data_IF_355955459270
#
_entry.id   IF_355955459270
#
_cell.length_a   1.000
_cell.length_b   1.000
_cell.length_c   1.000
_cell.angle_alpha   90.00
_cell.angle_beta   90.00
_cell.angle_gamma   90.00
#
_symmetry.space_group_name_H-M   'P 1'
#
loop_
_entity.id
_entity.type
_entity.pdbx_description
1 polymer ?
#
# COMPACT_ATOMS: atom_id res chain seq x y z
N UNK A 1 -4.00 -11.90 -5.48
CA UNK A 1 -4.24 -10.59 -4.67
C UNK A 1 -2.80 -10.08 -4.49
N UNK A 2 -2.65 -8.80 -4.94
CA UNK A 2 -1.57 -7.98 -4.94
C UNK A 2 -2.32 -6.52 -4.00
N UNK A 3 -1.61 -6.35 -2.52
CA UNK A 3 -1.49 -5.72 -1.27
C UNK A 3 -1.58 -4.39 -1.22
N UNK A 4 -0.48 -4.40 -2.76
CA UNK A 4 0.59 -2.61 -2.32
C UNK A 4 1.13 -2.29 -3.96
N UNK A 5 -0.19 -1.76 -4.26
CA UNK A 5 0.16 -1.15 -5.44
C UNK A 5 -0.15 0.20 -5.50
N UNK A 6 0.76 0.62 -6.76
CA UNK A 6 1.22 2.46 -6.65
C UNK A 6 0.60 2.84 -8.07
N UNK A 7 -0.41 3.87 -7.94
CA UNK A 7 -0.58 4.51 -9.69
C UNK A 7 -0.23 5.61 -9.25
N UNK A 8 0.10 6.15 -10.84
CA UNK A 8 0.76 7.29 -10.87
C UNK A 8 0.59 9.23 -10.04
N UNK A 9 -0.51 8.40 -9.01
CA UNK A 9 -1.16 9.20 -7.76
C UNK A 9 -0.37 9.30 -6.77
N UNK A 10 0.68 8.47 -6.88
CA UNK A 10 1.76 8.34 -5.60
C UNK A 10 2.81 9.49 -6.30
N UNK A 11 2.41 10.51 -6.12
CA UNK A 11 3.28 11.74 -6.72
C UNK A 11 4.90 11.27 -6.45
N UNK A 12 5.77 11.50 -7.34
CA UNK A 12 7.48 11.67 -7.61
C UNK A 12 7.72 10.44 -7.60
N UNK A 13 6.64 9.28 -7.43
CA UNK A 13 6.76 7.51 -7.55
C UNK A 13 6.20 6.52 -8.07
N UNK A 14 4.41 6.47 -8.44
CA UNK A 14 4.07 6.05 -9.11
C UNK A 14 4.20 5.83 -10.24
N UNK A 15 3.95 5.19 -11.34
CA UNK A 15 4.65 5.38 -12.97
C UNK A 15 3.21 4.83 -13.94
N UNK A 16 2.39 3.88 -12.87
CA UNK A 16 1.27 3.00 -13.76
C UNK A 16 -0.12 4.04 -13.88
N UNK A 17 -0.81 3.67 -14.54
CA UNK A 17 -2.17 4.67 -14.58
C UNK A 17 -2.78 3.70 -13.90
N UNK A 18 -4.25 4.23 -13.57
CA UNK A 18 -4.83 3.12 -12.51
C UNK A 18 -5.31 2.46 -13.41
N UNK A 19 -6.14 2.61 -14.94
CA UNK A 19 -6.49 1.99 -15.94
C UNK A 19 -5.44 0.20 -16.07
N UNK A 20 -4.29 0.92 -16.52
CA UNK A 20 -3.42 0.07 -16.69
C UNK A 20 -3.38 -1.12 -15.56
N UNK A 21 -3.71 -0.61 -14.36
CA UNK A 21 -3.24 -1.17 -13.20
C UNK A 21 -4.39 -2.46 -13.45
N UNK A 22 -5.46 -1.94 -13.01
CA UNK A 22 -6.51 -2.88 -13.35
C UNK A 22 -6.80 -3.30 -14.57
N UNK A 23 -6.34 -3.39 -15.95
CA UNK A 23 -6.57 -3.84 -16.76
C UNK A 23 -5.07 -5.02 -17.13
N UNK A 24 -4.21 -5.10 -16.86
CA UNK A 24 -3.10 -5.64 -16.51
C UNK A 24 -3.41 -7.33 -15.43
N UNK A 25 -4.14 -5.84 -14.62
CA UNK A 25 -4.74 -7.18 -13.45
C UNK A 25 -5.87 -8.20 -13.70
N UNK A 26 -6.95 -7.71 -14.52
CA UNK A 26 -7.33 -8.45 -15.34
C UNK A 26 -7.24 -9.83 -16.18
N UNK A 27 -6.05 -9.33 -17.63
CA UNK A 27 -5.28 -10.43 -17.76
C UNK A 27 -4.59 -11.37 -17.56
N UNK A 28 -4.11 -11.01 -16.11
CA UNK A 28 -3.48 -11.65 -15.15
C UNK A 28 -4.88 -12.88 -14.40
N UNK A 29 -5.72 -12.77 -14.61
CA UNK A 29 -6.40 -13.42 -13.75
C UNK A 29 -7.13 -13.07 -12.72
N UNK A 30 -6.65 -11.88 -12.01
CA UNK A 30 -6.64 -11.31 -10.38
C UNK A 30 -8.16 -10.87 -10.22
N UNK A 31 -8.42 -11.74 -9.27
CA UNK A 31 -9.65 -11.80 -8.68
C UNK A 31 -10.11 -10.43 -7.65
N UNK A 32 -9.21 -9.96 -7.10
CA UNK A 32 -9.46 -8.87 -6.06
C UNK A 32 -7.86 -8.44 -6.53
N UNK A 33 -7.91 -6.91 -6.18
CA UNK A 33 -6.72 -6.27 -6.15
C UNK A 33 -6.92 -4.49 -5.21
N UNK A 34 -5.84 -4.47 -4.64
CA UNK A 34 -5.58 -2.98 -3.40
C UNK A 34 -4.85 -2.15 -4.16
N UNK A 35 -5.34 -0.69 -4.27
CA UNK A 35 -5.61 0.39 -4.51
C UNK A 35 -4.37 0.97 -3.26
N UNK A 36 -3.36 1.35 -2.97
CA UNK A 36 -2.38 2.07 -1.81
C UNK A 36 -1.54 2.94 -2.37
N UNK A 37 -1.66 4.01 -2.82
CA UNK A 37 -1.10 4.94 -3.41
C UNK A 37 -0.51 5.84 -2.32
N UNK A 38 0.81 6.05 -2.27
CA UNK A 38 1.38 6.99 -0.90
C UNK A 38 1.13 8.31 -0.37
N UNK A 39 0.37 7.83 0.64
CA UNK A 39 -0.21 9.16 1.12
C UNK A 39 -1.34 10.16 0.87
N UNK A 40 -2.12 9.19 -0.29
CA UNK A 40 -3.55 10.01 -0.68
C UNK A 40 -4.06 8.77 -1.28
N UNK A 41 -5.41 9.26 -1.63
CA UNK A 41 -6.76 8.47 -2.06
C UNK A 41 -7.12 8.83 -3.14
N UNK A 42 -6.52 9.91 -3.79
CA UNK A 42 -7.50 10.25 -5.34
C UNK A 42 -7.80 9.37 -6.39
N UNK A 43 -6.88 8.60 -5.70
CA UNK A 43 -7.02 7.36 -7.47
C UNK A 43 -8.48 6.76 -7.33
N UNK A 44 -9.10 6.56 -5.98
CA UNK A 44 -10.41 5.92 -5.34
C UNK A 44 -11.03 5.42 -6.56
N UNK A 45 -11.92 6.68 -7.17
CA UNK A 45 -12.99 6.71 -8.21
C UNK A 45 -13.07 6.24 -9.05
N UNK A 46 -11.68 6.21 -9.79
CA UNK A 46 -11.32 5.86 -11.04
C UNK A 46 -11.47 4.18 -11.00
N UNK A 47 -10.77 3.75 -9.31
CA UNK A 47 -10.14 2.83 -9.19
C UNK A 47 -11.60 1.65 -8.76
N UNK A 48 -12.34 1.84 -8.49
CA UNK A 48 -13.36 1.34 -8.11
C UNK A 48 -14.33 1.04 -9.76
N UNK A 49 -14.66 1.98 -10.23
CA UNK A 49 -15.42 1.89 -11.94
C UNK A 49 -14.91 1.12 -12.58
N UNK A 50 -13.13 1.01 -12.37
CA UNK A 50 -12.85 0.23 -13.70
C UNK A 50 -12.53 -1.24 -13.22
N UNK A 51 -12.23 -1.59 -11.60
CA UNK A 51 -12.61 -2.75 -11.17
C UNK A 51 -13.94 -3.59 -11.21
N UNK A 52 -14.95 -2.29 -11.14
CA UNK A 52 -16.32 -2.99 -11.39
C UNK A 52 -16.49 -3.69 -12.61
N UNK A 53 -16.06 -2.60 -13.33
CA UNK A 53 -15.87 -2.84 -15.29
C UNK A 53 -15.55 -4.52 -15.95
N UNK A 54 -14.31 -4.61 -15.08
CA UNK A 54 -13.22 -6.17 -15.24
C UNK A 54 -13.49 -7.15 -14.11
N UNK A 55 -14.75 -6.60 -13.33
CA UNK A 55 -14.99 -8.59 -12.58
C UNK A 55 -14.14 -8.29 -11.11
N UNK A 56 -13.20 -7.09 -11.02
CA UNK A 56 -12.22 -7.55 -9.99
C UNK A 56 -12.74 -6.62 -9.05
N UNK A 57 -12.78 -7.19 -7.88
CA UNK A 57 -13.08 -7.00 -6.51
C UNK A 57 -11.88 -5.44 -5.87
N UNK A 58 -12.53 -4.37 -5.72
CA UNK A 58 -11.26 -3.49 -5.43
C UNK A 58 -10.92 -3.58 -3.73
N UNK A 59 -9.99 -3.13 -3.60
CA UNK A 59 -9.30 -2.69 -2.39
C UNK A 59 -9.15 -1.61 -2.04
N UNK A 60 -9.47 -1.10 -1.17
CA UNK A 60 -8.96 0.72 -1.35
C UNK A 60 -8.63 0.85 -0.04
N UNK A 61 -6.67 1.28 0.23
CA UNK A 61 -5.69 1.51 1.04
C UNK A 61 -5.22 2.57 0.72
N UNK A 62 -4.29 2.69 1.48
CA UNK A 62 -3.49 4.07 1.69
C UNK A 62 -1.54 2.99 2.16
N UNK A 63 -0.58 3.30 1.35
CA UNK A 63 0.82 3.08 1.55
C UNK A 63 1.21 4.58 2.97
N UNK A 64 1.51 4.61 3.84
CA UNK A 64 1.19 5.64 4.78
C UNK A 64 2.73 5.70 5.04
N UNK A 65 3.72 6.66 4.34
CA UNK A 65 5.18 7.21 4.17
C UNK A 65 5.19 8.43 4.86
N UNK A 66 6.50 8.48 5.62
CA UNK A 66 6.99 9.87 6.32
C UNK A 66 9.02 9.81 5.42
N UNK A 67 9.36 10.42 5.52
CA UNK A 67 10.72 10.85 4.71
C UNK A 67 11.26 9.37 3.87
N UNK A 68 10.09 9.33 3.00
CA UNK A 68 10.59 8.18 2.33
C UNK A 68 10.31 7.00 2.61
N UNK A 69 10.15 6.21 4.25
CA UNK A 69 9.88 5.33 5.39
C UNK A 69 8.52 5.01 5.31
N UNK A 70 8.57 3.59 4.57
CA UNK A 70 7.00 3.42 4.49
C UNK A 70 6.81 2.74 6.44
N UNK A 71 5.95 3.47 6.93
CA UNK A 71 5.35 3.08 8.31
C UNK A 71 4.39 1.84 8.05
N UNK A 72 3.26 1.89 7.43
CA UNK A 72 2.18 0.45 7.30
C UNK A 72 1.24 1.01 6.18
N UNK A 73 0.52 -0.51 5.70
CA UNK A 73 -0.03 0.15 4.94
C UNK A 73 -1.55 -0.03 5.64
N UNK A 74 -2.69 0.50 5.10
CA UNK A 74 -3.73 0.27 5.76
C UNK A 74 -5.03 0.10 4.69
N UNK A 75 -5.75 -0.78 4.52
CA UNK A 75 -6.84 -1.69 3.73
C UNK A 75 -8.25 -1.44 4.47
N UNK A 76 -8.79 -0.51 3.99
CA UNK A 76 -10.32 -0.45 4.30
C UNK A 76 -11.01 -1.84 4.67
N UNK A 77 -11.54 -2.37 5.39
CA UNK A 77 -12.29 -3.59 5.46
C UNK A 77 -13.69 -3.25 5.30
N UNK A 78 -14.06 -1.93 5.08
CA UNK A 78 -15.37 -1.19 5.00
C UNK A 78 -15.40 -0.28 4.54
N UNK A 79 -16.78 0.74 4.21
CA UNK A 79 -16.88 2.21 4.11
C UNK A 79 -16.15 2.97 5.48
N UNK A 80 -16.58 2.67 6.33
CA UNK A 80 -15.97 3.40 7.57
C UNK A 80 -14.47 3.61 7.37
N UNK A 81 -13.73 2.30 7.29
CA UNK A 81 -12.29 2.19 6.95
C UNK A 81 -12.11 2.77 5.96
N UNK A 82 -12.75 3.40 4.87
CA UNK A 82 -12.55 4.69 4.01
C UNK A 82 -12.26 5.51 4.95
N UNK A 83 -13.36 6.05 5.47
CA UNK A 83 -13.55 7.45 6.27
C UNK A 83 -12.68 7.75 7.02
N UNK A 84 -11.71 6.55 8.04
CA UNK A 84 -11.08 6.75 9.07
C UNK A 84 -9.74 7.03 7.87
N UNK A 85 -9.30 6.29 7.14
CA UNK A 85 -8.20 6.50 6.29
C UNK A 85 -8.48 8.06 6.17
N UNK A 86 -9.31 8.25 5.16
CA UNK A 86 -9.82 9.58 4.68
C UNK A 86 -9.45 10.99 5.99
N UNK A 87 -10.00 10.81 6.83
CA UNK A 87 -9.57 11.32 8.23
C UNK A 87 -8.20 11.74 8.92
N UNK A 88 -7.54 10.47 8.69
CA UNK A 88 -6.03 10.52 9.06
C UNK A 88 -5.22 11.32 8.32
N UNK A 89 -5.63 11.28 7.15
CA UNK A 89 -5.05 11.94 5.99
C UNK A 89 -5.04 13.53 5.65
N UNK A 90 -6.45 13.38 5.97
CA UNK A 90 -6.79 14.99 6.11
C UNK A 90 -6.37 16.06 7.32
N UNK A 91 -6.12 15.05 8.94
CA UNK A 91 -5.76 15.90 9.33
C UNK A 91 -3.96 15.77 9.34
N UNK A 92 -3.29 15.07 8.76
CA UNK A 92 -1.99 15.21 8.27
C UNK A 92 -2.05 16.13 7.21
N UNK A 93 -2.61 16.51 6.42
CA UNK A 93 -2.27 17.48 4.98
C UNK A 93 -2.97 18.85 5.22
N UNK A 94 -3.96 18.78 6.39
CA UNK A 94 -4.41 20.41 6.50
C UNK A 94 -4.33 20.87 7.89
N UNK A 95 -4.15 20.00 9.03
CA UNK A 95 -4.03 20.55 10.35
C UNK A 95 -2.66 20.01 10.56
N UNK A 96 -1.51 19.63 9.46
CA UNK A 96 -0.52 19.18 9.81
C UNK A 96 0.01 18.30 11.09
N UNK A 97 -0.95 17.64 11.33
CA UNK A 97 -0.60 16.49 12.19
C UNK A 97 0.23 15.51 11.94
N UNK A 98 1.03 15.11 12.84
CA UNK A 98 1.98 13.74 12.41
C UNK A 98 1.21 12.79 12.15
N UNK A 99 1.74 11.91 10.62
CA UNK A 99 1.33 10.52 10.59
C UNK A 99 1.40 9.81 11.75
N UNK A 100 0.84 8.42 12.17
CA UNK A 100 1.55 8.26 13.13
C UNK A 100 2.05 6.59 12.53
N UNK A 101 3.07 6.19 13.43
CA UNK A 101 4.53 5.40 13.08
C UNK A 101 3.77 3.59 13.02
N UNK A 102 3.02 3.57 13.95
CA UNK A 102 2.67 2.56 14.94
C UNK A 102 1.41 2.69 15.41
N UNK A 103 0.22 1.21 15.48
CA UNK A 103 -0.94 1.34 16.25
C UNK A 103 -1.83 2.62 15.60
N UNK A 104 -1.86 2.27 14.65
CA UNK A 104 -2.55 3.70 13.96
C UNK A 104 -4.72 3.25 14.65
N UNK A 105 -4.88 4.97 14.64
CA UNK A 105 -6.60 4.33 15.90
C UNK A 105 -7.63 4.18 14.16
N UNK A 106 -7.66 2.89 13.45
CA UNK A 106 -8.02 2.63 12.28
C UNK A 106 -8.64 1.03 12.36
N UNK A 107 -9.53 0.58 13.28
CA UNK A 107 -10.43 -0.14 13.88
C UNK A 107 -11.08 -0.95 12.48
N UNK A 108 -11.77 -0.32 11.62
CA UNK A 108 -11.94 -0.60 10.38
C UNK A 108 -10.94 -0.91 9.25
N UNK A 109 -9.79 -0.75 9.67
CA UNK A 109 -9.07 -1.19 8.66
C UNK A 109 -8.05 -2.81 9.23
N UNK A 110 -7.79 -3.34 8.06
CA UNK A 110 -6.16 -3.70 8.26
C UNK A 110 -4.91 -3.29 8.61
N UNK A 111 -4.05 -3.08 8.93
CA UNK A 111 -2.79 -2.55 8.84
C UNK A 111 -1.31 -3.91 8.68
N UNK A 112 -0.68 -3.49 7.84
CA UNK A 112 0.45 -4.42 7.33
C UNK A 112 1.69 -3.50 7.52
N UNK A 113 2.37 -3.66 8.37
CA UNK A 113 3.38 -3.58 8.61
C UNK A 113 4.90 -4.02 8.09
N UNK A 114 5.75 -3.33 7.43
CA UNK A 114 7.26 -3.80 7.05
C UNK A 114 7.89 -4.34 7.97
N UNK A 115 8.57 -5.26 7.88
CA UNK A 115 9.36 -5.90 9.24
C UNK A 115 10.34 -4.97 9.67
N UNK A 116 10.96 -3.78 9.16
CA UNK A 116 11.23 -2.71 9.53
C UNK A 116 10.43 -1.88 10.93
N UNK A 117 9.24 -2.19 11.04
CA UNK A 117 8.62 -1.01 11.48
C UNK A 117 7.28 -2.24 12.27
N UNK A 118 7.75 -3.08 12.58
CA UNK A 118 6.73 -3.91 13.41
C UNK A 118 6.89 -3.60 14.74
N UNK A 119 5.79 -3.17 15.78
CA UNK A 119 5.15 -2.72 16.92
C UNK A 119 5.31 -4.35 17.87
N UNK A 120 5.36 -3.56 18.71
CA UNK A 120 5.77 -5.04 20.53
C UNK A 120 4.56 -5.92 20.04
N UNK A 121 3.49 -5.70 20.44
CA UNK A 121 2.23 -6.07 20.32
C UNK A 121 1.46 -6.01 18.81
N UNK A 122 1.12 -6.60 18.21
CA UNK A 122 0.42 -6.71 16.73
C UNK A 122 -1.09 -7.19 17.59
N UNK A 123 -2.01 -6.17 17.19
CA UNK A 123 -3.79 -6.11 17.40
C UNK A 123 -4.48 -7.15 16.56
N UNK A 124 -5.53 -7.35 16.50
CA UNK A 124 -5.98 -8.42 15.96
C UNK A 124 -5.85 -8.27 14.37
N UNK A 125 -6.28 -6.73 13.80
CA UNK A 125 -6.30 -6.40 12.21
C UNK A 125 -4.96 -6.00 11.57
N UNK A 126 -3.96 -6.14 12.81
CA UNK A 126 -2.30 -5.99 12.40
C UNK A 126 -1.58 -7.25 11.77
N UNK A 127 -0.91 -7.08 11.00
CA UNK A 127 -0.03 -8.42 10.18
C UNK A 127 1.02 -7.48 9.31
N UNK A 128 2.23 -8.15 9.64
CA UNK A 128 3.72 -8.73 8.92
C UNK A 128 3.63 -8.66 7.43
N UNK A 129 4.05 -7.48 6.68
CA UNK A 129 4.24 -7.44 5.09
C UNK A 129 5.61 -7.88 5.25
N UNK A 130 5.99 -9.50 4.22
CA UNK A 130 6.97 -9.69 3.53
C UNK A 130 7.31 -9.78 2.32
N UNK A 131 8.53 -9.23 1.93
CA UNK A 131 8.95 -9.16 0.39
C UNK A 131 9.72 -10.44 0.28
N UNK A 132 9.89 -10.81 -1.04
CA UNK A 132 9.91 -12.34 -1.40
C UNK A 132 11.73 -12.46 -0.99
N UNK A 133 12.53 -11.30 -1.28
CA UNK A 133 13.74 -11.26 -0.95
C UNK A 133 13.86 -11.41 0.89
N UNK A 134 13.00 -11.20 1.61
CA UNK A 134 13.01 -11.16 3.36
C UNK A 134 12.08 -12.57 3.47
N UNK A 135 11.78 -13.83 2.63
CA UNK A 135 11.69 -15.19 3.00
C UNK A 135 12.37 -15.90 3.71
N UNK A 136 13.64 -15.33 3.77
CA UNK A 136 14.62 -16.63 4.30
C UNK A 136 14.51 -15.90 5.70
N UNK A 137 13.97 -14.68 6.28
CA UNK A 137 13.62 -14.69 7.31
C UNK A 137 12.57 -15.54 8.25
N UNK A 138 11.84 -15.95 7.75
CA UNK A 138 10.65 -16.70 8.30
C UNK A 138 11.43 -18.17 8.62
N UNK A 139 12.64 -18.39 8.41
CA UNK A 139 13.47 -19.84 8.95
C UNK A 139 13.78 -19.68 10.29
N UNK A 140 13.68 -18.65 11.02
CA UNK A 140 13.95 -17.96 12.35
C UNK A 140 12.82 -18.45 13.41
N UNK A 141 13.01 -19.19 14.62
CA UNK A 141 12.13 -19.87 15.35
C UNK A 141 10.88 -18.48 16.00
N UNK A 142 11.49 -17.03 15.72
CA UNK A 142 10.98 -16.29 16.07
C UNK A 142 9.63 -15.60 15.45
N UNK A 143 9.89 -16.15 14.47
CA UNK A 143 8.62 -15.72 13.52
C UNK A 143 7.63 -17.12 13.09
N UNK A 144 7.78 -18.03 13.45
CA UNK A 144 7.30 -19.13 13.71
C UNK A 144 5.28 -18.64 14.28
N UNK A 145 6.11 -17.84 15.72
CA UNK A 145 4.67 -17.58 16.50
C UNK A 145 3.90 -16.69 15.63
N UNK A 146 4.10 -15.82 14.46
CA UNK A 146 3.16 -14.63 13.94
C UNK A 146 3.06 -15.59 12.25
N UNK A 147 2.85 -16.86 12.45
CA UNK A 147 3.02 -17.27 10.93
C UNK A 147 1.73 -17.25 10.19
N UNK A 148 0.05 -16.47 11.33
CA UNK A 148 -1.31 -16.15 11.15
C UNK A 148 -1.15 -14.77 10.72
N UNK A 149 0.29 -14.08 10.74
CA UNK A 149 0.03 -13.10 10.73
C UNK A 149 0.95 -12.21 9.34
N UNK A 150 1.24 -13.03 9.27
CA UNK A 150 2.38 -12.77 7.46
C UNK A 150 1.87 -13.02 6.80
N UNK A 151 1.47 -12.05 5.88
CA UNK A 151 1.40 -11.73 4.37
C UNK A 151 2.36 -11.36 3.37
N UNK A 152 2.12 -11.67 1.87
CA UNK A 152 3.01 -10.76 1.00
C UNK A 152 2.72 -9.72 0.73
N UNK A 153 3.85 -8.99 1.00
CA UNK A 153 3.89 -7.55 0.54
C UNK A 153 4.89 -7.07 -0.34
N UNK A 154 4.58 -7.38 -1.89
CA UNK A 154 5.29 -6.93 -3.30
C UNK A 154 4.97 -5.99 -3.99
N UNK A 155 5.43 -4.65 -3.75
CA UNK A 155 5.07 -3.46 -4.13
C UNK A 155 5.42 -3.85 -6.12
N UNK A 156 3.80 -3.08 -6.39
CA UNK A 156 3.66 -3.28 -8.17
C UNK A 156 3.88 -1.68 -8.39
N UNK A 157 4.72 -1.10 -8.67
CA UNK A 157 4.91 0.51 -9.23
C UNK A 157 5.30 0.54 -10.68
N UNK A 158 5.59 -0.42 -11.26
CA UNK A 158 5.97 -0.14 -12.83
C UNK A 158 5.56 -1.74 -13.78
N UNK A 159 5.54 -1.61 -14.54
CA UNK A 159 5.18 -2.88 -15.49
C UNK A 159 6.11 -3.11 -16.57
N UNK A 160 6.98 -1.83 -17.04
CA UNK A 160 7.78 -2.02 -18.16
C UNK A 160 9.67 -1.54 -18.12
N UNK A 161 10.63 -1.61 -18.85
CA UNK A 161 11.68 -0.99 -18.23
C UNK A 161 11.36 0.72 -18.71
N UNK A 162 10.82 0.68 -19.49
CA UNK A 162 10.69 2.22 -19.73
C UNK A 162 10.14 2.89 -18.35
N UNK A 163 9.11 2.24 -17.73
CA UNK A 163 8.26 2.65 -16.55
C UNK A 163 8.98 2.71 -15.36
N UNK A 164 10.06 1.31 -15.09
CA UNK A 164 11.34 1.74 -13.74
C UNK A 164 12.24 2.52 -14.47
N UNK A 165 12.49 2.50 -15.69
CA UNK A 165 13.77 4.65 -15.94
C UNK A 165 13.02 5.45 -15.12
N UNK A 166 11.64 5.42 -15.90
CA UNK A 166 10.94 6.69 -14.89
C UNK A 166 10.36 7.26 -13.75
N UNK A 167 10.57 5.78 -12.84
CA UNK A 167 10.42 5.48 -11.50
C UNK A 167 11.80 6.23 -11.35
N UNK A 168 12.74 5.98 -11.72
CA UNK A 168 14.35 5.71 -10.93
C UNK A 168 14.80 7.57 -11.40
N UNK A 169 14.02 8.40 -12.35
CA UNK A 169 14.44 9.91 -12.79
C UNK A 169 13.26 10.70 -11.34
N UNK A 170 11.69 9.97 -11.35
CA UNK A 170 11.00 10.41 -10.21
C UNK A 170 12.09 10.60 -8.99
N UNK A 171 11.93 9.10 -8.71
CA UNK A 171 13.02 9.34 -7.12
C UNK A 171 14.23 10.36 -7.18
N UNK A 172 14.28 10.28 -8.20
CA UNK A 172 15.84 11.30 -8.32
C UNK A 172 15.52 12.87 -8.03
N UNK A 173 14.50 13.24 -8.70
CA UNK A 173 13.95 14.31 -8.50
C UNK A 173 13.17 14.71 -7.21
N UNK A 174 12.62 13.91 -6.73
CA UNK A 174 12.23 13.97 -5.26
C UNK A 174 13.19 13.87 -4.58
N UNK A 175 14.19 13.15 -4.47
CA UNK A 175 15.36 13.12 -2.97
C UNK A 175 16.46 14.66 -3.83
N UNK A 176 15.84 14.89 -4.53
CA UNK A 176 16.56 15.96 -4.83
C UNK A 176 18.33 15.60 -5.09
N UNK A 177 18.25 14.55 -5.66
CA UNK A 177 19.87 13.78 -6.03
C UNK A 177 19.80 13.64 -7.59
N UNK A 178 21.32 13.55 -8.25
CA UNK A 178 21.86 13.70 -9.70
C UNK A 178 21.66 12.27 -9.91
#
# INVERSE_FOLDING_TARGET
MYLNCHSYHSLRYGTISVEDLVRDSARLGISALALTDINTITGIYEFYKLCKEFGIKPIVGVDVRLDNQQYFIALAKNNQGITEICRMLTAHNCDGEILPRQNPDLPNCFIIYPLKNIPEVLEDNEFIGIRAKELHILIQKKWQQFSEKIVVLQPVTFRTKREYNLHRILRAVDRNTL
#
